data_IF_963532143313
#
_entry.id   IF_963532143313
#
_cell.length_a   1.000
_cell.length_b   1.000
_cell.length_c   1.000
_cell.angle_alpha   90.00
_cell.angle_beta   90.00
_cell.angle_gamma   90.00
#
_symmetry.space_group_name_H-M   'P 1'
#
loop_
_entity.id
_entity.type
_entity.pdbx_description
1 polymer ?
#
# COMPACT_ATOMS: atom_id res chain seq x y z
N UNK A 1 -13.97 -24.71 14.57
CA UNK A 1 -14.16 -23.97 13.47
C UNK A 1 -12.90 -23.35 13.33
N UNK A 2 -12.64 -23.32 12.46
CA UNK A 2 -11.50 -22.21 11.84
C UNK A 2 -11.81 -20.86 11.52
N UNK A 3 -11.38 -20.22 12.65
CA UNK A 3 -11.37 -18.71 12.38
C UNK A 3 -10.18 -17.97 11.56
N UNK A 4 -10.58 -17.68 10.62
CA UNK A 4 -9.39 -17.05 9.41
C UNK A 4 -8.86 -16.23 10.06
N UNK A 5 -7.55 -16.00 10.75
CA UNK A 5 -6.94 -15.12 11.04
C UNK A 5 -6.80 -13.78 9.59
N UNK A 6 -7.97 -12.68 10.34
CA UNK A 6 -7.62 -11.35 9.32
C UNK A 6 -6.15 -11.56 9.02
N UNK A 7 -5.49 -11.39 7.87
CA UNK A 7 -4.51 -11.51 7.35
C UNK A 7 -4.21 -9.89 7.31
N UNK A 8 -3.11 -9.39 7.11
CA UNK A 8 -3.27 -7.47 6.89
C UNK A 8 -2.72 -7.26 5.76
N UNK A 9 -3.41 -6.40 5.03
CA UNK A 9 -3.65 -5.90 3.87
C UNK A 9 -2.80 -4.27 3.97
N UNK A 10 -2.27 -3.83 3.19
CA UNK A 10 -1.59 -3.26 2.77
C UNK A 10 -2.29 -1.52 2.19
N UNK A 11 -2.42 -0.35 2.32
CA UNK A 11 -3.30 0.40 1.00
C UNK A 11 -1.93 0.95 1.13
N UNK A 12 -1.65 1.51 -0.24
CA UNK A 12 -0.28 2.41 -0.69
C UNK A 12 -0.51 3.25 -1.58
N UNK A 13 0.03 3.99 -1.46
CA UNK A 13 -0.11 5.32 -2.55
C UNK A 13 1.66 5.71 -3.30
N UNK A 14 1.44 5.83 -4.41
CA UNK A 14 2.13 6.04 -5.43
C UNK A 14 2.37 7.39 -5.84
N UNK A 15 3.50 7.98 -6.39
CA UNK A 15 3.53 9.18 -7.13
C UNK A 15 3.77 8.64 -8.70
N UNK A 16 3.13 9.05 -9.32
CA UNK A 16 3.46 8.56 -10.50
C UNK A 16 3.60 9.77 -11.71
N UNK A 17 4.35 10.07 -12.67
CA UNK A 17 4.38 10.51 -13.67
C UNK A 17 3.50 11.72 -14.29
N UNK A 18 3.48 13.04 -14.23
CA UNK A 18 2.52 13.45 -14.47
C UNK A 18 1.70 14.26 -13.67
N UNK A 19 2.22 14.37 -11.94
CA UNK A 19 1.34 14.78 -10.59
C UNK A 19 0.66 13.68 -10.10
N UNK A 20 0.38 12.43 -10.69
CA UNK A 20 -0.69 11.93 -10.25
C UNK A 20 -0.74 11.00 -9.05
N UNK A 21 -1.38 10.81 -8.68
CA UNK A 21 -1.32 9.64 -7.52
C UNK A 21 -1.96 8.32 -7.87
N UNK A 22 -0.96 7.55 -7.65
CA UNK A 22 -1.92 6.05 -7.83
C UNK A 22 -2.32 5.49 -6.34
N UNK A 23 -3.16 4.78 -5.87
CA UNK A 23 -4.18 4.03 -4.83
C UNK A 23 -3.84 2.59 -4.85
N UNK A 24 -4.05 1.44 -4.01
CA UNK A 24 -3.70 0.55 -4.30
C UNK A 24 -3.62 -0.48 -3.06
N UNK A 25 -4.30 -1.49 -2.99
CA UNK A 25 -4.16 -2.75 -1.73
C UNK A 25 -3.26 -3.54 -2.01
N UNK A 26 -3.10 -4.11 -1.17
CA UNK A 26 -2.23 -5.45 -1.31
C UNK A 26 -1.89 -6.19 -0.10
N UNK A 27 -1.78 -7.48 -0.03
CA UNK A 27 -1.42 -8.02 1.05
C UNK A 27 0.31 -8.21 0.93
N UNK A 28 0.51 -7.87 0.09
CA UNK A 28 2.37 -8.37 0.24
C UNK A 28 3.06 -6.50 -0.89
N UNK A 29 3.34 -5.62 0.75
CA UNK A 29 3.65 -4.71 -0.37
C UNK A 29 5.21 -4.88 -0.62
N UNK A 30 6.10 -5.62 -0.30
CA UNK A 30 7.27 -5.47 -0.84
C UNK A 30 7.28 -6.04 -2.58
N UNK A 31 6.60 -6.59 -2.84
CA UNK A 31 6.30 -7.76 -4.04
C UNK A 31 5.75 -6.94 -4.73
N UNK A 32 4.83 -6.08 -4.41
CA UNK A 32 3.93 -5.22 -5.18
C UNK A 32 4.98 -4.13 -5.98
N UNK A 33 5.67 -3.89 -4.90
CA UNK A 33 6.40 -2.62 -5.16
C UNK A 33 7.52 -2.95 -6.25
N UNK A 34 8.00 -4.56 -5.98
CA UNK A 34 9.04 -5.04 -7.05
C UNK A 34 8.45 -5.32 -8.61
N UNK A 35 7.46 -5.65 -8.38
CA UNK A 35 6.66 -5.95 -9.46
C UNK A 35 6.10 -4.88 -10.44
N UNK A 36 6.18 -3.52 -9.52
CA UNK A 36 5.98 -2.14 -10.26
C UNK A 36 7.36 -1.45 -11.12
N UNK A 37 8.44 -1.81 -9.88
CA UNK A 37 9.18 -1.23 -10.07
C UNK A 37 9.74 -2.16 -11.76
N UNK A 38 9.65 -3.62 -11.87
CA UNK A 38 9.98 -4.31 -13.10
C UNK A 38 8.98 -4.47 -14.42
N UNK A 39 8.22 -3.05 -13.93
CA UNK A 39 7.12 -2.93 -15.34
C UNK A 39 6.08 -3.88 -15.30
N UNK A 40 5.96 -4.91 -14.46
CA UNK A 40 4.84 -5.95 -14.31
C UNK A 40 3.31 -5.79 -13.08
N UNK A 41 3.66 -4.27 -13.46
CA UNK A 41 2.69 -3.58 -12.30
C UNK A 41 0.99 -3.46 -12.86
N UNK A 42 0.28 -2.80 -12.51
CA UNK A 42 -0.96 -2.36 -12.92
C UNK A 42 -0.86 -1.91 -14.72
N UNK A 43 -1.89 -1.84 -15.06
CA UNK A 43 -1.96 -1.42 -16.50
C UNK A 43 -1.66 -0.28 -16.25
N UNK A 44 -1.91 0.59 -15.63
CA UNK A 44 -2.06 2.60 -15.13
C UNK A 44 -0.54 2.53 -14.75
N UNK A 45 0.15 1.50 -13.86
CA UNK A 45 1.40 2.16 -13.82
C UNK A 45 2.77 2.06 -14.69
N UNK A 46 1.79 1.01 -15.64
CA UNK A 46 2.66 0.94 -16.88
C UNK A 46 2.75 1.84 -17.96
N UNK A 47 1.46 2.37 -18.02
CA UNK A 47 1.48 3.74 -18.90
C UNK A 47 2.34 5.01 -17.77
N UNK A 48 1.54 5.09 -16.91
CA UNK A 48 2.40 6.34 -16.02
C UNK A 48 3.14 5.70 -14.71
N UNK A 49 4.93 5.30 -14.77
CA UNK A 49 5.95 4.46 -14.25
C UNK A 49 5.60 5.42 -12.51
N UNK A 50 5.29 4.58 -11.62
CA UNK A 50 5.47 5.21 -10.53
C UNK A 50 7.11 5.67 -10.44
N UNK A 51 7.20 6.76 -9.55
CA UNK A 51 8.39 7.43 -9.59
C UNK A 51 8.64 7.28 -8.42
N UNK A 52 7.94 7.05 -7.30
CA UNK A 52 8.13 7.03 -5.55
C UNK A 52 6.95 6.33 -4.86
N UNK A 53 7.22 5.49 -3.89
CA UNK A 53 6.40 5.28 -3.25
C UNK A 53 5.82 7.12 -1.69
N UNK A 54 4.83 6.73 -1.81
CA UNK A 54 4.41 8.44 -1.04
C UNK A 54 4.05 7.71 0.21
N UNK A 55 3.74 6.40 0.30
CA UNK A 55 3.16 6.19 1.91
C UNK A 55 2.59 4.83 1.90
N UNK A 56 2.63 3.79 3.01
CA UNK A 56 1.75 2.38 2.99
C UNK A 56 1.08 2.77 4.42
N UNK A 57 -0.05 1.94 4.80
CA UNK A 57 -0.42 1.55 6.08
C UNK A 57 -0.78 0.40 6.20
N UNK A 58 -1.20 -0.52 7.30
CA UNK A 58 -1.44 -1.65 7.20
C UNK A 58 -2.83 -1.74 8.06
N UNK A 59 -4.19 -2.44 7.73
CA UNK A 59 -4.99 -2.98 7.79
C UNK A 59 -5.48 -4.47 8.25
N UNK A 60 -5.90 -4.44 9.07
CA UNK A 60 -6.51 -5.50 10.01
C UNK A 60 -7.28 -6.97 8.62
N UNK A 61 -7.48 -6.80 7.63
CA UNK A 61 -8.31 -7.21 6.44
C UNK A 61 -8.44 -6.25 5.79
N UNK A 62 -9.16 -7.15 4.37
CA UNK A 62 -9.10 -6.98 3.17
C UNK A 62 -10.58 -5.99 2.83
N UNK A 63 -11.37 -6.11 3.91
CA UNK A 63 -12.71 -5.36 3.23
C UNK A 63 -12.68 -3.87 4.30
N UNK A 64 -11.66 -3.97 5.24
CA UNK A 64 -10.92 -2.60 5.74
C UNK A 64 -9.79 -1.55 4.74
N UNK A 65 -9.13 -2.54 4.30
CA UNK A 65 -8.23 -1.84 3.09
C UNK A 65 -8.81 -1.42 1.85
N UNK A 66 -9.65 -1.97 1.06
CA UNK A 66 -10.82 -1.80 0.38
C UNK A 66 -11.84 -0.25 0.59
N UNK A 67 -12.16 -0.32 1.39
CA UNK A 67 -12.83 1.00 2.28
C UNK A 67 -12.12 2.14 2.43
N UNK A 68 -11.08 1.92 2.67
CA UNK A 68 -10.25 3.19 2.75
C UNK A 68 -9.78 3.17 1.61
N UNK A 69 -9.04 2.43 0.58
CA UNK A 69 -8.96 2.78 -0.68
C UNK A 69 -9.84 3.37 -1.39
N UNK A 70 -10.89 2.90 -1.53
CA UNK A 70 -12.64 4.10 -1.86
C UNK A 70 -12.32 5.29 -1.54
N UNK A 71 -12.03 5.61 0.13
CA UNK A 71 -12.37 6.98 0.45
C UNK A 71 -10.90 7.63 -0.14
N UNK A 72 -9.71 7.05 -0.18
CA UNK A 72 -8.83 7.58 -0.63
C UNK A 72 -8.35 8.17 -2.72
N UNK A 73 -8.91 7.56 -3.16
CA UNK A 73 -9.70 7.05 -4.03
C UNK A 73 -10.36 8.85 -4.77
N UNK A 74 -11.27 8.99 -4.00
CA UNK A 74 -12.10 10.81 -3.75
C UNK A 74 -11.16 11.78 -3.51
N UNK A 75 -10.27 11.67 -2.49
CA UNK A 75 -9.26 12.71 -2.71
C UNK A 75 -8.45 13.20 -3.72
N UNK A 76 -8.48 14.63 -3.55
CA UNK A 76 -7.86 15.23 -5.26
C UNK A 76 -6.09 14.67 -4.53
N UNK A 77 -5.71 15.02 -5.79
CA UNK A 77 -4.31 14.79 -5.48
C UNK A 77 -3.30 15.39 -4.47
N UNK A 78 -3.57 16.55 -4.24
CA UNK A 78 -2.93 17.21 -3.08
C UNK A 78 -3.11 17.06 -1.77
N UNK A 79 -4.43 16.25 -1.42
CA UNK A 79 -4.87 15.48 -0.23
C UNK A 79 -4.26 14.52 0.26
N UNK A 80 -4.22 13.59 -0.99
CA UNK A 80 -3.96 12.29 -1.04
C UNK A 80 -2.46 12.46 -0.55
N UNK A 81 -1.38 13.52 -1.26
CA UNK A 81 -0.39 13.32 -0.61
C UNK A 81 0.53 13.97 0.65
N UNK A 82 -0.77 14.47 1.51
CA UNK A 82 -0.91 15.39 2.54
C UNK A 82 -0.97 14.07 3.74
N UNK A 83 -1.94 13.29 3.01
CA UNK A 83 -2.45 11.96 3.79
C UNK A 83 -1.44 10.51 4.27
N UNK A 84 -0.83 10.42 2.57
CA UNK A 84 0.32 9.65 2.97
C UNK A 84 1.97 10.28 3.59
N UNK A 85 1.57 11.50 3.56
CA UNK A 85 3.06 11.93 4.62
C UNK A 85 2.89 11.78 6.04
N UNK A 86 1.48 11.98 6.69
CA UNK A 86 1.12 11.63 7.66
C UNK A 86 1.41 9.85 7.98
N UNK A 87 1.47 9.36 6.75
CA UNK A 87 1.65 8.41 7.25
C UNK A 87 3.18 7.65 7.44
N UNK A 88 3.70 8.64 7.05
CA UNK A 88 5.58 8.55 8.10
C UNK A 88 5.90 8.57 9.48
N UNK A 89 5.56 7.46 9.71
CA UNK A 89 5.88 6.75 10.64
C UNK A 89 5.78 5.04 11.10
N UNK A 90 5.50 4.24 10.66
CA UNK A 90 4.73 3.13 10.59
C UNK A 90 5.52 2.43 9.16
N UNK A 91 7.04 2.55 9.39
CA UNK A 91 7.77 1.68 8.52
C UNK A 91 8.86 0.59 9.23
N UNK A 92 8.57 0.51 10.55
CA UNK A 92 8.76 -0.43 10.93
C UNK A 92 7.95 -1.54 10.75
N UNK A 93 8.73 -2.30 9.91
CA UNK A 93 7.92 -4.31 9.45
C UNK A 93 7.59 -4.55 11.25
N UNK A 94 6.86 -6.00 10.64
CA UNK A 94 6.91 -6.62 11.87
C UNK A 94 8.25 -7.02 12.36
N UNK A 95 8.76 -6.45 13.46
CA UNK A 95 10.46 -6.68 14.19
C UNK A 95 9.71 -7.87 14.91
N UNK A 96 10.63 -8.87 14.14
CA UNK A 96 10.53 -9.99 14.43
C UNK A 96 9.81 -10.70 15.49
N UNK A 97 9.14 -11.54 15.83
CA UNK A 97 8.28 -12.40 16.45
C UNK A 97 9.71 -13.80 16.01
N UNK A 98 10.60 -13.75 16.57
CA UNK A 98 11.82 -14.85 16.95
C UNK A 98 11.03 -15.54 17.93
N UNK A 99 9.97 -16.64 17.73
CA UNK A 99 9.62 -17.63 18.99
C UNK A 99 10.41 -18.83 18.54
N UNK A 100 11.54 -18.56 19.37
CA UNK A 100 12.52 -19.82 19.49
C UNK A 100 11.94 -20.58 20.14
N UNK A 101 11.24 -21.60 19.61
CA UNK A 101 10.92 -23.30 19.92
C UNK A 101 11.95 -24.04 19.71
N UNK A 102 13.03 -24.53 20.80
CA UNK A 102 13.46 -25.32 20.87
C UNK A 102 14.22 -25.44 22.42
#
# INVERSE_FOLDING_TARGET
MIVASPQPWYVYLLECRGARVYTGVTPRLEARLAAHRAGRGARFTRMYPPEQLLGAKVFPGHGEALREEQRIKRLPPAEKRRLAATWKRQNDGPEGTLDHEA
#
